data_IF_571487379976
#
_entry.id   IF_571487379976
#
_cell.length_a   1.000
_cell.length_b   1.000
_cell.length_c   1.000
_cell.angle_alpha   90.00
_cell.angle_beta   90.00
_cell.angle_gamma   90.00
#
_symmetry.space_group_name_H-M   'P 1'
#
loop_
_entity.id
_entity.type
_entity.pdbx_description
1 polymer ?
#
# COMPACT_ATOMS: atom_id res chain seq x y z
N UNK A 1 4.22 17.18 -8.86
CA UNK A 1 3.85 16.05 -8.29
C UNK A 1 4.34 15.24 -6.91
N UNK A 2 3.97 15.27 -5.92
CA UNK A 2 4.86 14.08 -4.76
C UNK A 2 4.29 12.72 -4.74
N UNK A 3 5.31 11.94 -4.44
CA UNK A 3 4.57 10.30 -5.17
C UNK A 3 5.57 10.02 -3.77
N UNK A 4 4.71 9.02 -2.59
CA UNK A 4 5.33 8.35 -1.91
C UNK A 4 5.05 6.83 -2.17
N UNK A 5 6.50 6.37 -1.91
CA UNK A 5 6.15 4.70 -1.92
C UNK A 5 6.44 4.11 -0.17
N UNK A 6 5.35 3.83 0.19
CA UNK A 6 5.79 2.85 1.35
C UNK A 6 5.88 1.69 1.39
N UNK A 7 6.41 0.62 2.20
CA UNK A 7 7.11 -1.02 2.01
C UNK A 7 7.48 -0.95 3.47
N UNK A 8 6.75 -2.29 3.67
CA UNK A 8 7.87 -2.70 5.43
C UNK A 8 9.30 -1.93 5.39
N UNK A 9 10.06 -2.06 6.31
CA UNK A 9 11.48 -1.83 6.29
C UNK A 9 12.43 -2.51 5.63
N UNK A 10 12.17 -3.90 5.44
CA UNK A 10 12.37 -5.05 4.88
C UNK A 10 12.81 -4.92 3.39
N UNK A 11 11.76 -3.93 3.04
CA UNK A 11 11.31 -3.85 1.52
C UNK A 11 13.15 -3.12 0.69
N UNK A 12 13.54 -3.75 -0.26
CA UNK A 12 14.78 -3.31 -1.46
C UNK A 12 14.53 -1.99 -1.83
N UNK A 13 14.52 -1.11 -0.75
CA UNK A 13 14.27 0.77 -1.53
C UNK A 13 15.46 1.25 -1.96
N UNK A 14 16.37 0.50 -1.72
CA UNK A 14 18.03 0.96 -2.26
C UNK A 14 17.88 0.23 -3.62
N UNK A 15 17.50 -0.85 -4.34
CA UNK A 15 17.07 -0.88 -6.14
C UNK A 15 16.44 -0.01 -6.24
N UNK A 16 15.05 0.81 -6.02
CA UNK A 16 14.19 1.16 -6.69
C UNK A 16 15.20 2.66 -6.39
N UNK A 17 15.72 3.09 -5.63
CA UNK A 17 16.73 4.25 -5.76
C UNK A 17 17.47 4.56 -7.18
N UNK A 18 18.14 3.51 -7.68
CA UNK A 18 19.12 3.01 -8.18
C UNK A 18 18.03 2.82 -9.93
N UNK A 19 17.07 3.08 -9.84
CA UNK A 19 15.95 2.78 -10.88
C UNK A 19 14.91 4.47 -11.01
N UNK A 20 15.60 5.14 -10.19
CA UNK A 20 14.62 6.74 -10.61
C UNK A 20 15.34 7.53 -11.52
N UNK A 21 16.78 7.30 -11.67
CA UNK A 21 17.40 8.24 -12.67
C UNK A 21 16.79 7.89 -14.08
N UNK A 22 16.80 6.59 -14.35
CA UNK A 22 16.17 6.17 -15.72
C UNK A 22 14.87 6.71 -16.13
N UNK A 23 13.79 6.30 -14.99
CA UNK A 23 12.37 6.78 -14.54
C UNK A 23 12.52 7.81 -14.80
N UNK A 24 13.17 9.27 -14.96
CA UNK A 24 13.10 10.81 -14.83
C UNK A 24 13.77 10.88 -15.69
N UNK A 25 14.70 10.24 -16.67
CA UNK A 25 15.06 10.21 -17.95
C UNK A 25 13.33 10.19 -19.25
N UNK A 26 13.20 9.12 -18.60
CA UNK A 26 11.87 8.43 -19.82
C UNK A 26 10.63 9.13 -19.29
N UNK A 27 10.32 9.97 -18.01
CA UNK A 27 9.26 11.19 -17.49
C UNK A 27 9.42 12.35 -18.71
N UNK A 28 10.44 12.58 -18.12
CA UNK A 28 10.95 14.10 -19.09
C UNK A 28 10.83 13.88 -20.98
N UNK A 29 11.26 12.78 -21.24
CA UNK A 29 11.17 12.36 -23.03
C UNK A 29 9.66 11.85 -23.09
N UNK A 30 8.42 11.36 -22.37
CA UNK A 30 7.43 11.03 -22.93
C UNK A 30 6.35 11.83 -22.68
N UNK A 31 6.94 13.22 -21.75
CA UNK A 31 5.67 14.71 -21.89
C UNK A 31 6.34 15.04 -22.96
N UNK A 32 5.37 15.34 -24.03
CA UNK A 32 5.52 16.11 -25.18
C UNK A 32 4.79 17.69 -25.10
N UNK A 33 4.94 18.06 -23.97
CA UNK A 33 4.74 19.18 -23.77
C UNK A 33 5.21 19.73 -22.93
N UNK A 34 5.76 20.93 -23.00
CA UNK A 34 7.04 21.84 -22.07
C UNK A 34 6.65 21.92 -20.78
N UNK A 35 5.79 21.25 -19.98
CA UNK A 35 4.91 21.40 -19.00
C UNK A 35 5.49 21.24 -17.97
N UNK A 36 7.27 21.47 -18.08
CA UNK A 36 7.85 21.40 -16.46
C UNK A 36 7.53 20.22 -15.15
N UNK A 37 7.17 19.23 -15.53
CA UNK A 37 6.44 18.21 -14.67
C UNK A 37 7.66 17.62 -13.83
N UNK A 38 7.25 18.41 -12.64
CA UNK A 38 8.67 18.35 -11.57
C UNK A 38 7.77 16.89 -10.69
N UNK A 39 8.14 16.00 -10.85
CA UNK A 39 8.00 14.54 -9.77
C UNK A 39 9.28 14.62 -8.42
N UNK A 40 9.20 14.36 -7.59
CA UNK A 40 9.48 14.02 -6.39
C UNK A 40 8.98 13.03 -5.80
N UNK A 41 9.72 11.65 -6.12
CA UNK A 41 9.71 10.32 -4.79
C UNK A 41 10.89 10.53 -3.64
N UNK A 42 9.45 9.45 -3.22
CA UNK A 42 9.87 9.82 -1.22
C UNK A 42 9.53 8.17 -1.01
N UNK A 43 10.71 7.68 -0.49
CA UNK A 43 10.52 6.19 0.29
C UNK A 43 9.83 6.17 1.57
N UNK A 44 8.58 5.60 2.33
CA UNK A 44 8.56 5.64 3.93
C UNK A 44 8.60 4.32 4.00
N UNK A 45 9.82 3.76 4.59
CA UNK A 45 10.02 2.58 5.20
C UNK A 45 8.98 2.17 6.64
N UNK A 46 8.25 1.68 6.40
CA UNK A 46 6.99 1.35 7.67
C UNK A 46 5.55 0.34 7.64
N UNK A 47 5.14 -0.01 8.77
CA UNK A 47 4.03 -0.48 8.69
C UNK A 47 2.96 0.15 7.88
N UNK A 48 2.37 -0.13 7.20
CA UNK A 48 1.22 0.28 6.26
C UNK A 48 -0.69 0.31 7.38
N UNK A 49 -0.02 -0.80 8.29
CA UNK A 49 -1.44 -0.04 9.54
C UNK A 49 -1.58 0.56 10.67
N UNK A 50 0.09 1.47 10.36
CA UNK A 50 -0.30 2.90 11.31
C UNK A 50 -0.30 4.00 10.27
N UNK A 51 -0.41 5.36 11.24
CA UNK A 51 -0.62 6.33 10.65
C UNK A 51 0.50 6.54 9.92
N UNK A 52 1.03 7.23 8.50
CA UNK A 52 2.28 7.78 8.23
C UNK A 52 2.00 9.10 7.73
N UNK A 53 0.86 9.77 7.47
CA UNK A 53 0.79 11.17 7.17
C UNK A 53 -0.15 12.06 7.81
N UNK A 54 0.42 13.21 8.00
CA UNK A 54 -0.18 14.09 9.17
C UNK A 54 -1.75 14.59 8.21
N UNK A 55 -2.76 14.95 8.59
CA UNK A 55 -4.27 14.54 8.58
C UNK A 55 -4.45 15.59 7.18
N UNK A 56 -5.59 15.30 5.93
CA UNK A 56 -5.73 15.40 5.05
C UNK A 56 -4.44 15.74 4.10
N UNK A 57 -3.38 15.61 3.79
CA UNK A 57 -1.73 15.71 3.24
C UNK A 57 -2.56 14.66 1.87
N UNK A 58 -2.87 13.76 1.50
CA UNK A 58 -2.77 13.04 0.19
C UNK A 58 -3.90 13.07 -0.48
N UNK A 59 -3.35 13.40 -1.60
CA UNK A 59 -4.66 13.86 -2.59
C UNK A 59 -5.12 12.50 -3.30
N UNK A 60 -4.66 11.36 -3.28
CA UNK A 60 -5.05 9.99 -3.92
C UNK A 60 -4.05 9.39 -3.14
N UNK A 61 -4.82 7.85 -2.78
CA UNK A 61 -4.07 7.03 -2.34
C UNK A 61 -4.18 5.37 -3.27
N UNK A 62 -3.22 4.50 -3.39
CA UNK A 62 -3.12 3.46 -4.61
C UNK A 62 -2.61 2.64 -3.35
N UNK A 63 -3.11 0.72 -3.39
CA UNK A 63 -3.11 -0.03 -3.21
C UNK A 63 -3.35 -1.07 -3.81
N UNK A 64 -2.19 -2.45 -3.82
CA UNK A 64 -2.14 -3.14 -4.58
C UNK A 64 -1.68 -4.25 -4.17
N UNK A 65 -2.63 -5.37 -4.22
CA UNK A 65 -1.92 -6.85 -3.59
C UNK A 65 -1.10 -6.69 -2.17
N UNK A 66 -1.65 -5.84 -1.75
CA UNK A 66 -0.72 -5.20 -0.60
C UNK A 66 -1.61 -5.93 0.67
N UNK A 67 -3.04 -5.62 0.94
CA UNK A 67 -4.07 -5.77 2.02
C UNK A 67 -4.30 -7.05 2.39
N UNK A 68 -3.37 -8.12 1.51
CA UNK A 68 -3.90 -10.08 2.14
C UNK A 68 -2.88 -10.33 3.20
N UNK A 69 -1.95 -9.39 3.26
CA UNK A 69 -0.98 -9.56 4.08
C UNK A 69 -1.62 -9.34 5.89
N UNK A 70 -1.41 -9.76 6.72
CA UNK A 70 -1.63 -9.76 7.92
C UNK A 70 -0.61 -9.14 9.09
N UNK A 71 -0.98 -8.40 9.92
CA UNK A 71 -0.19 -7.88 10.91
C UNK A 71 0.58 -8.94 11.60
N UNK A 72 -0.04 -9.78 11.90
CA UNK A 72 0.62 -11.33 13.00
C UNK A 72 -0.48 -12.44 12.25
N UNK A 73 0.23 -13.46 12.70
CA UNK A 73 -0.81 -15.09 12.70
C UNK A 73 -1.97 -14.99 13.27
N UNK A 74 -3.16 -15.04 13.10
CA UNK A 74 -4.46 -15.07 13.58
C UNK A 74 -4.50 -15.91 14.71
N UNK A 75 -4.90 -15.32 15.90
CA UNK A 75 -5.15 -16.10 17.30
C UNK A 75 -5.87 -17.56 16.96
N UNK A 76 -5.12 -19.08 17.46
CA UNK A 76 -5.56 -19.74 17.56
C UNK A 76 -5.31 -20.45 15.81
N UNK A 77 -4.50 -20.01 15.27
CA UNK A 77 -4.11 -20.67 13.98
C UNK A 77 -2.81 -21.27 13.94
N UNK A 78 -1.94 -20.62 15.01
CA UNK A 78 -0.24 -21.15 15.54
C UNK A 78 0.12 -22.45 15.73
N UNK A 79 -1.23 -23.17 15.89
CA UNK A 79 -1.14 -24.49 15.69
C UNK A 79 -1.94 -25.23 14.27
N UNK A 80 -1.93 -24.94 13.63
CA UNK A 80 -2.49 -25.44 12.38
C UNK A 80 -1.29 -26.20 11.66
N UNK A 81 -1.39 -27.84 11.97
CA UNK A 81 -0.53 -28.91 11.65
C UNK A 81 -0.76 -29.15 9.57
N UNK A 82 -2.80 -28.72 9.79
CA UNK A 82 -3.09 -29.43 8.33
C UNK A 82 -2.69 -28.32 6.77
N UNK A 83 -2.71 -26.85 7.21
CA UNK A 83 -2.41 -26.21 6.42
C UNK A 83 -2.19 -25.37 6.76
N UNK A 84 -1.40 -24.46 5.89
CA UNK A 84 -0.51 -23.35 5.62
C UNK A 84 -1.07 -21.82 5.72
N UNK A 85 -2.27 -21.98 5.07
CA UNK A 85 -3.56 -21.10 4.67
C UNK A 85 -4.72 -21.21 5.41
N UNK A 86 -5.37 -20.10 5.49
CA UNK A 86 -6.82 -20.33 5.94
C UNK A 86 -7.81 -20.20 5.07
N UNK A 87 -8.62 -21.36 4.92
CA UNK A 87 -8.92 -22.02 3.84
C UNK A 87 -10.76 -21.30 3.74
N UNK A 88 -11.42 -21.28 4.70
CA UNK A 88 -12.86 -20.92 4.58
C UNK A 88 -13.13 -19.95 5.76
N UNK A 89 -12.72 -19.86 6.78
CA UNK A 89 -12.87 -18.82 7.28
C UNK A 89 -12.33 -17.39 7.50
N UNK A 90 -12.74 -16.08 7.02
CA UNK A 90 -11.85 -14.67 7.15
C UNK A 90 -11.33 -14.64 8.34
N UNK A 91 -10.17 -15.06 8.94
CA UNK A 91 -9.67 -14.17 10.56
C UNK A 91 -10.23 -13.13 10.68
N UNK A 92 -10.61 -12.92 11.89
CA UNK A 92 -10.54 -11.48 12.46
C UNK A 92 -9.82 -10.38 12.65
N UNK A 93 -8.40 -11.18 12.57
CA UNK A 93 -6.96 -10.61 12.27
C UNK A 93 -7.15 -9.66 10.92
N UNK A 94 -7.66 -10.31 9.80
CA UNK A 94 -8.07 -9.69 8.31
C UNK A 94 -8.97 -8.54 8.31
N UNK A 95 -10.34 -8.88 8.96
CA UNK A 95 -10.64 -7.59 9.42
C UNK A 95 -10.26 -6.19 10.10
N UNK A 96 -9.62 -6.48 11.40
CA UNK A 96 -9.34 -6.09 11.67
C UNK A 96 -8.19 -5.15 10.92
N UNK A 97 -7.31 -5.99 10.39
CA UNK A 97 -6.11 -5.46 9.63
C UNK A 97 -6.90 -4.11 8.51
N UNK A 98 -7.90 -4.56 7.93
CA UNK A 98 -8.69 -4.01 7.15
C UNK A 98 -9.37 -2.71 7.31
N UNK A 99 -9.50 -2.80 8.51
CA UNK A 99 -10.79 -1.60 9.26
C UNK A 99 -9.40 -0.94 9.61
N UNK A 100 -8.81 -1.50 9.97
CA UNK A 100 -7.27 -0.36 10.48
C UNK A 100 -6.77 0.73 9.47
N UNK A 101 -6.27 -0.74 8.48
CA UNK A 101 -5.95 -0.02 6.97
C UNK A 101 -6.81 1.23 6.41
N UNK A 102 -8.38 1.11 6.85
CA UNK A 102 -8.97 2.30 6.23
C UNK A 102 -8.80 3.42 7.21
N UNK A 103 -8.54 3.13 8.25
CA UNK A 103 -9.02 4.52 9.17
C UNK A 103 -7.73 5.56 9.05
N UNK A 104 -6.24 4.99 8.75
CA UNK A 104 -5.35 6.25 8.53
C UNK A 104 -5.46 6.44 7.56
N UNK A 105 -5.53 6.13 6.28
CA UNK A 105 -5.75 7.02 4.88
C UNK A 105 -7.34 7.41 5.05
N UNK A 106 -7.61 7.15 5.54
CA UNK A 106 -9.02 7.90 5.52
C UNK A 106 -9.27 9.37 5.71
N UNK A 107 -8.21 9.45 7.54
CA UNK A 107 -7.90 10.33 7.70
C UNK A 107 -7.14 11.45 7.25
N UNK A 108 -5.89 10.99 6.25
CA UNK A 108 -4.76 11.37 5.49
C UNK A 108 -5.03 12.14 4.25
N UNK A 109 -6.00 11.43 3.87
CA UNK A 109 -6.73 11.45 2.53
C UNK A 109 -7.52 13.15 2.77
N UNK A 110 -7.41 13.85 1.80
CA UNK A 110 -7.97 14.84 1.91
C UNK A 110 -9.67 14.68 1.42
N UNK A 111 -10.31 15.82 1.88
CA UNK A 111 -11.83 15.42 1.50
C UNK A 111 -12.41 15.39 0.31
N UNK A 112 -13.04 14.22 -0.29
CA UNK A 112 -13.40 13.98 -1.75
C UNK A 112 -12.35 13.48 -2.28
N UNK A 113 -10.59 13.19 -1.65
CA UNK A 113 -9.58 12.35 -2.33
C UNK A 113 -10.02 11.01 -2.72
N UNK A 114 -10.00 10.72 -3.88
CA UNK A 114 -9.83 8.96 -4.31
C UNK A 114 -8.87 7.80 -3.69
N UNK A 115 -9.56 7.18 -3.33
CA UNK A 115 -8.91 6.05 -2.61
C UNK A 115 -8.96 4.48 -3.48
N UNK A 116 -7.79 3.97 -4.01
CA UNK A 116 -8.09 2.95 -5.29
C UNK A 116 -7.33 1.40 -4.05
N UNK A 117 -8.29 0.42 -4.23
CA UNK A 117 -7.93 -0.44 -3.65
C UNK A 117 -7.91 -1.86 -4.35
N UNK A 118 -7.00 -2.67 -4.59
CA UNK A 118 -6.63 -3.69 -5.32
C UNK A 118 -6.42 -4.99 -4.42
N UNK A 119 -7.09 -5.80 -3.70
CA UNK A 119 -6.76 -6.64 -3.27
C UNK A 119 -7.63 -8.53 -3.66
N UNK A 120 -6.65 -9.61 -3.12
CA UNK A 120 -6.78 -10.57 -3.49
C UNK A 120 -8.49 -11.01 -2.13
N UNK A 121 -9.43 -11.46 -2.69
CA UNK A 121 -10.14 -11.46 -2.01
C UNK A 121 -10.43 -13.35 -2.44
N UNK A 122 -11.17 -14.42 -1.22
CA UNK A 122 -11.97 -15.32 -1.43
C UNK A 122 -12.18 -15.30 -2.56
N UNK A 123 -12.28 -16.87 -3.75
CA UNK A 123 -12.66 -17.26 -4.47
C UNK A 123 -14.37 -17.73 -3.78
N UNK A 124 -15.40 -17.11 -4.03
CA UNK A 124 -16.54 -17.29 -4.00
C UNK A 124 -17.37 -17.58 -5.20
N UNK A 125 -17.67 -19.20 -5.22
CA UNK A 125 -18.31 -19.41 -6.75
C UNK A 125 -19.24 -18.98 -6.53
N UNK A 126 -20.01 -18.17 -7.07
CA UNK A 126 -21.35 -17.71 -7.30
C UNK A 126 -22.18 -19.14 -8.18
#
# INVERSE_FOLDING_TARGET
MEVFLDDLEGNDFNNLFKLLPSFYKNLRESVTRNDGIRCFVSCLPGPFYCRLFPSHTLNFVYSSFSLQWLSKVPDGLENNKESIHWQWQVPAEYERVFTTFLASPGEEVVRGGPMVLICVGPFQKR
#
